data_IF_689108147155
#
_entry.id   IF_689108147155
#
_cell.length_a   1.000
_cell.length_b   1.000
_cell.length_c   1.000
_cell.angle_alpha   90.00
_cell.angle_beta   90.00
_cell.angle_gamma   90.00
#
_symmetry.space_group_name_H-M   'P 1'
#
loop_
_entity.id
_entity.type
_entity.pdbx_description
1 polymer ?
#
# COMPACT_ATOMS: atom_id res chain seq x y z
N UNK A 1 -15.52 -61.01 85.38
CA UNK A 1 -16.12 -59.80 85.56
C UNK A 1 -14.93 -58.84 84.46
N UNK A 2 -15.82 -59.09 83.67
CA UNK A 2 -15.91 -57.89 82.31
C UNK A 2 -15.93 -56.06 82.47
N UNK A 3 -14.68 -55.69 82.37
CA UNK A 3 -14.49 -54.22 82.68
C UNK A 3 -15.06 -53.60 80.88
N UNK A 4 -16.26 -52.77 80.98
CA UNK A 4 -17.19 -52.48 79.37
C UNK A 4 -15.64 -51.55 78.96
N UNK A 5 -15.55 -50.81 77.56
CA UNK A 5 -14.45 -50.39 76.81
C UNK A 5 -14.78 -48.40 77.23
N UNK A 6 -13.99 -47.74 77.58
CA UNK A 6 -13.86 -46.69 77.49
C UNK A 6 -13.92 -45.89 76.29
N UNK A 7 -15.20 -44.77 76.25
CA UNK A 7 -15.19 -43.72 74.81
C UNK A 7 -13.87 -43.00 74.93
N UNK A 8 -13.53 -42.89 73.64
CA UNK A 8 -12.71 -42.18 72.72
C UNK A 8 -13.37 -40.67 72.95
N UNK A 9 -13.30 -39.77 73.70
CA UNK A 9 -13.87 -38.25 72.63
C UNK A 9 -13.47 -38.13 71.41
N UNK A 10 -14.17 -37.57 70.82
CA UNK A 10 -14.31 -37.35 69.51
C UNK A 10 -13.80 -35.52 69.53
N UNK A 11 -12.76 -34.85 69.50
CA UNK A 11 -12.42 -33.84 68.70
C UNK A 11 -13.48 -33.03 67.96
N UNK A 12 -13.79 -31.88 68.31
CA UNK A 12 -14.82 -30.74 67.80
C UNK A 12 -14.02 -30.01 66.57
N UNK A 13 -13.03 -30.11 66.38
CA UNK A 13 -12.13 -29.33 65.50
C UNK A 13 -12.49 -29.90 63.78
N UNK A 14 -12.84 -31.08 63.44
CA UNK A 14 -12.81 -31.88 62.52
C UNK A 14 -13.87 -31.17 61.16
N UNK A 15 -14.67 -30.75 61.60
CA UNK A 15 -15.92 -30.78 60.55
C UNK A 15 -15.97 -29.25 60.37
N UNK A 16 -15.94 -28.18 61.04
CA UNK A 16 -15.16 -26.92 60.48
C UNK A 16 -14.04 -26.90 59.44
N UNK A 17 -12.82 -27.59 59.83
CA UNK A 17 -11.93 -27.60 59.11
C UNK A 17 -12.32 -28.09 57.30
N UNK A 18 -12.63 -29.03 57.37
CA UNK A 18 -13.34 -29.86 56.39
C UNK A 18 -13.99 -28.86 55.47
N UNK A 19 -14.97 -28.15 55.94
CA UNK A 19 -16.10 -27.32 55.56
C UNK A 19 -15.45 -25.65 55.04
N UNK A 20 -14.21 -25.38 55.47
CA UNK A 20 -13.51 -24.83 54.76
C UNK A 20 -12.58 -24.77 54.15
N UNK A 21 -11.83 -25.94 53.89
CA UNK A 21 -11.00 -26.55 53.06
C UNK A 21 -12.22 -26.40 51.52
N UNK A 22 -13.47 -26.76 51.63
CA UNK A 22 -14.03 -27.48 50.62
C UNK A 22 -14.86 -25.84 49.72
N UNK A 23 -14.85 -24.95 50.46
CA UNK A 23 -15.06 -23.37 50.77
C UNK A 23 -13.66 -22.81 50.04
N UNK A 24 -12.70 -23.20 50.20
CA UNK A 24 -11.44 -22.54 49.87
C UNK A 24 -11.09 -23.14 48.15
N UNK A 25 -11.62 -24.18 47.84
CA UNK A 25 -11.39 -25.26 46.69
C UNK A 25 -12.28 -24.90 45.66
N UNK A 26 -13.49 -24.82 45.75
CA UNK A 26 -14.73 -23.76 45.51
C UNK A 26 -14.30 -22.51 44.95
N UNK A 27 -13.44 -22.13 46.21
CA UNK A 27 -13.43 -20.05 45.43
C UNK A 27 -12.32 -20.52 44.24
N UNK A 28 -11.12 -21.63 44.77
CA UNK A 28 -9.70 -21.32 43.66
C UNK A 28 -10.40 -22.26 42.35
N UNK A 29 -12.26 -23.31 42.09
CA UNK A 29 -12.20 -23.58 41.05
C UNK A 29 -12.86 -22.41 39.97
N UNK A 30 -13.35 -21.34 41.16
CA UNK A 30 -14.33 -20.31 40.48
C UNK A 30 -13.59 -19.16 39.54
N UNK A 31 -12.21 -19.08 40.35
CA UNK A 31 -11.18 -18.13 40.25
C UNK A 31 -10.55 -18.80 38.85
N UNK A 32 -9.97 -19.90 39.14
CA UNK A 32 -9.30 -20.76 37.78
C UNK A 32 -10.63 -20.84 36.47
N UNK A 33 -11.93 -20.74 36.60
CA UNK A 33 -12.99 -20.73 35.44
C UNK A 33 -12.84 -19.50 35.06
N UNK A 34 -12.80 -18.49 35.81
CA UNK A 34 -13.34 -17.23 35.44
C UNK A 34 -11.83 -16.44 34.49
N UNK A 35 -10.87 -17.32 35.09
CA UNK A 35 -8.99 -16.51 34.08
C UNK A 35 -9.03 -17.45 32.57
N UNK A 36 -9.77 -18.90 32.62
CA UNK A 36 -9.94 -19.38 31.37
C UNK A 36 -10.92 -18.62 30.04
N UNK A 37 -12.16 -18.35 30.66
CA UNK A 37 -12.12 -17.28 29.74
C UNK A 37 -11.88 -16.16 28.96
N UNK A 38 -10.93 -15.70 29.77
CA UNK A 38 -10.05 -14.32 29.85
C UNK A 38 -9.14 -14.65 28.17
N UNK A 39 -9.03 -15.79 28.00
CA UNK A 39 -7.95 -15.95 26.72
C UNK A 39 -8.40 -16.48 25.75
N UNK A 40 -9.85 -17.11 25.67
CA UNK A 40 -10.60 -17.51 24.40
C UNK A 40 -11.21 -16.14 23.18
N UNK A 41 -10.97 -14.90 23.29
CA UNK A 41 -11.19 -13.98 22.75
C UNK A 41 -9.65 -14.23 21.35
N UNK A 42 -9.70 -15.13 20.90
CA UNK A 42 -8.73 -15.69 19.84
C UNK A 42 -8.94 -14.55 18.87
N UNK A 43 -7.94 -14.29 17.87
CA UNK A 43 -7.57 -13.31 16.62
C UNK A 43 -8.25 -13.58 15.33
N UNK A 44 -9.76 -14.81 15.68
CA UNK A 44 -10.46 -15.28 14.87
C UNK A 44 -11.89 -13.90 14.45
N UNK A 45 -12.04 -13.79 15.18
CA UNK A 45 -13.54 -12.87 15.24
C UNK A 45 -12.75 -11.02 14.70
N UNK A 46 -11.91 -11.13 14.31
CA UNK A 46 -11.70 -9.70 14.05
C UNK A 46 -12.04 -9.42 12.42
N UNK A 47 -12.50 -8.58 12.07
CA UNK A 47 -13.22 -8.23 10.22
C UNK A 47 -11.71 -7.61 9.87
N UNK A 48 -11.64 -8.62 8.69
CA UNK A 48 -10.29 -8.84 7.71
C UNK A 48 -10.60 -7.97 6.13
N UNK A 49 -9.76 -7.02 5.86
CA UNK A 49 -9.64 -6.49 4.67
C UNK A 49 -8.03 -6.85 4.34
N UNK A 50 -8.49 -7.31 3.33
CA UNK A 50 -7.13 -8.11 1.84
C UNK A 50 -7.00 -6.93 1.47
N UNK A 51 -5.92 -6.30 1.18
CA UNK A 51 -5.25 -5.45 0.46
C UNK A 51 -4.34 -5.86 -1.15
N UNK A 52 -4.19 -6.15 -2.36
CA UNK A 52 -3.07 -6.38 -3.34
C UNK A 52 -2.23 -5.80 -3.00
N UNK A 53 -2.03 -4.49 -3.27
CA UNK A 53 -0.55 -3.76 -3.60
C UNK A 53 -0.58 -3.19 -2.11
N UNK A 54 1.12 -2.90 -1.94
CA UNK A 54 1.39 -2.57 -0.81
C UNK A 54 0.99 -0.89 -0.49
N UNK A 55 1.15 -0.16 -1.59
CA UNK A 55 0.69 1.23 -1.31
C UNK A 55 -0.81 1.45 -1.33
N UNK A 56 -1.68 0.96 -2.18
CA UNK A 56 -3.33 0.82 -1.15
C UNK A 56 -3.49 0.39 0.54
N UNK A 57 -2.31 -0.93 0.78
CA UNK A 57 -2.30 -1.62 1.88
C UNK A 57 -2.41 -0.37 2.87
N UNK A 58 -1.34 0.37 2.61
CA UNK A 58 -0.82 1.51 3.51
C UNK A 58 -1.97 2.17 3.80
N UNK A 59 -2.32 3.15 2.69
CA UNK A 59 -3.78 3.64 2.39
C UNK A 59 -4.74 3.15 3.36
N UNK A 60 -4.65 1.83 3.29
CA UNK A 60 -6.04 1.36 3.77
C UNK A 60 -5.72 1.25 5.11
N UNK A 61 -4.70 1.07 5.63
CA UNK A 61 -4.34 0.99 7.25
C UNK A 61 -4.46 1.70 7.98
N UNK A 62 -4.16 3.11 7.54
CA UNK A 62 -3.80 4.82 7.64
C UNK A 62 -5.72 5.11 8.02
N UNK A 63 -6.62 4.28 7.34
CA UNK A 63 -8.14 4.42 7.35
C UNK A 63 -8.60 4.24 8.51
N UNK A 64 -8.55 2.03 8.33
CA UNK A 64 -9.14 1.32 9.26
C UNK A 64 -8.61 1.06 10.62
N UNK A 65 -7.01 2.03 11.05
CA UNK A 65 -6.67 1.88 12.59
C UNK A 65 -6.82 -0.01 12.93
N UNK A 66 -7.29 0.34 14.13
CA UNK A 66 -7.72 -0.58 14.61
C UNK A 66 -8.63 -1.46 14.56
N UNK A 67 -10.01 -0.92 14.08
CA UNK A 67 -11.13 -1.62 14.04
C UNK A 67 -10.87 -2.63 12.80
N UNK A 68 -10.17 -2.90 12.09
CA UNK A 68 -10.02 -4.53 11.29
C UNK A 68 -8.25 -5.09 11.14
N UNK A 69 -8.35 -5.87 10.90
CA UNK A 69 -6.95 -6.91 10.42
C UNK A 69 -6.77 -6.60 8.76
N UNK A 70 -5.39 -5.61 8.61
CA UNK A 70 -5.69 -5.02 7.51
C UNK A 70 -4.04 -6.21 6.49
N UNK A 71 -4.36 -6.95 5.84
CA UNK A 71 -3.59 -7.94 5.26
C UNK A 71 -3.21 -7.42 3.97
N UNK A 72 -1.88 -7.18 3.87
CA UNK A 72 -1.21 -6.79 1.80
C UNK A 72 -0.64 -7.94 1.72
N UNK A 73 -1.21 -8.49 -0.02
CA UNK A 73 -0.60 -9.14 -0.35
C UNK A 73 0.75 -9.10 -0.43
N UNK A 74 0.89 -7.68 -1.52
CA UNK A 74 2.14 -7.85 -2.28
C UNK A 74 3.22 -7.23 -1.21
N UNK A 75 4.54 -7.80 -1.20
CA UNK A 75 5.99 -7.54 -0.69
C UNK A 75 6.25 -6.36 -0.27
N UNK A 76 6.73 -5.26 -0.12
CA UNK A 76 7.75 -4.30 -0.27
C UNK A 76 8.42 -4.58 -1.09
N UNK A 77 8.96 -3.80 -1.90
CA UNK A 77 9.95 -3.51 -3.03
C UNK A 77 9.65 -4.62 -4.20
N UNK A 78 8.06 -5.01 -4.46
CA UNK A 78 7.59 -5.76 -5.10
C UNK A 78 7.27 -5.43 -6.45
N UNK A 79 7.61 -5.28 -7.70
CA UNK A 79 6.27 -5.08 -8.66
C UNK A 79 4.87 -5.60 -8.81
N UNK A 80 4.01 -4.79 -8.58
CA UNK A 80 2.69 -4.81 -8.81
C UNK A 80 1.70 -5.78 -10.01
N UNK A 81 2.77 -5.30 -11.35
CA UNK A 81 2.57 -5.88 -12.49
C UNK A 81 2.97 -7.24 -13.00
N UNK A 82 3.96 -7.65 -12.08
CA UNK A 82 4.31 -8.90 -12.05
C UNK A 82 4.03 -9.79 -10.97
N UNK A 83 4.00 -9.94 -9.81
CA UNK A 83 3.69 -10.61 -8.49
C UNK A 83 2.64 -11.35 -8.70
N UNK A 84 2.58 -12.44 -8.08
CA UNK A 84 1.78 -13.54 -8.00
C UNK A 84 1.34 -13.88 -6.59
N UNK A 85 -0.03 -14.86 -6.23
CA UNK A 85 0.15 -14.87 -4.78
C UNK A 85 0.34 -16.58 -4.28
N UNK A 86 0.77 -16.76 -3.42
CA UNK A 86 0.83 -18.13 -2.63
C UNK A 86 -0.87 -18.63 -2.33
N UNK A 87 -0.53 -19.82 -2.45
CA UNK A 87 -1.72 -21.02 -2.18
C UNK A 87 -2.49 -20.25 -0.62
N UNK A 88 -1.73 -19.53 -0.19
CA UNK A 88 -1.92 -19.41 1.41
C UNK A 88 -2.47 -18.13 0.97
N UNK A 89 -2.03 -17.03 0.48
CA UNK A 89 -2.53 -15.62 0.04
C UNK A 89 -3.81 -15.94 -0.68
N UNK A 90 -4.23 -16.71 -1.45
CA UNK A 90 -5.60 -16.63 -2.21
C UNK A 90 -6.27 -17.50 -1.42
N UNK A 91 -6.14 -18.33 -0.52
CA UNK A 91 -7.26 -18.65 0.52
C UNK A 91 -7.68 -17.23 1.53
N UNK A 92 -6.91 -16.46 1.66
CA UNK A 92 -6.83 -15.65 2.53
C UNK A 92 -7.79 -14.26 1.91
N UNK A 93 -7.45 -14.30 0.56
CA UNK A 93 -8.67 -13.68 -0.12
C UNK A 93 -10.22 -14.19 -0.34
N UNK A 94 -10.60 -15.21 -0.05
CA UNK A 94 -11.71 -16.13 0.18
C UNK A 94 -12.40 -16.09 1.40
N UNK A 95 -11.22 -15.66 2.30
CA UNK A 95 -12.08 -15.15 4.12
C UNK A 95 -11.92 -13.78 4.41
N UNK A 96 -11.63 -13.09 3.11
CA UNK A 96 -11.76 -11.55 3.86
C UNK A 96 -13.49 -10.84 3.68
N UNK A 97 -13.67 -9.78 4.53
CA UNK A 97 -15.04 -9.32 4.46
C UNK A 97 -15.10 -8.36 3.56
N UNK A 98 -13.70 -7.67 3.11
CA UNK A 98 -14.17 -6.54 1.88
C UNK A 98 -12.05 -6.78 1.31
N UNK A 99 -12.18 -6.96 -0.31
CA UNK A 99 -10.97 -6.65 -0.90
C UNK A 99 -10.68 -6.22 -1.41
N UNK A 100 -9.63 -5.08 -1.16
CA UNK A 100 -9.51 -3.94 -1.68
C UNK A 100 -8.37 -3.59 -3.37
N UNK A 101 -8.70 -3.46 -4.21
CA UNK A 101 -7.61 -3.90 -5.27
C UNK A 101 -7.21 -2.62 -5.85
N UNK A 102 -6.18 -2.15 -6.71
CA UNK A 102 -6.13 -1.28 -7.52
C UNK A 102 -7.03 -1.27 -8.79
N UNK A 103 -7.13 -2.31 -9.61
CA UNK A 103 -7.93 -2.37 -10.98
C UNK A 103 -7.46 -2.45 -12.12
N UNK A 104 -7.75 -1.96 -13.01
CA UNK A 104 -7.13 -1.09 -14.31
C UNK A 104 -6.17 -1.88 -15.27
N UNK A 105 -6.09 -3.16 -14.55
CA UNK A 105 -5.09 -4.36 -15.46
C UNK A 105 -3.82 -4.22 -14.87
N UNK A 106 -3.60 -3.69 -13.50
CA UNK A 106 -2.07 -3.54 -12.68
C UNK A 106 -2.02 -4.60 -12.28
N UNK A 107 -2.76 -5.83 -11.56
CA UNK A 107 -2.24 -6.77 -11.15
C UNK A 107 -2.94 -7.89 -11.93
N UNK A 108 -2.13 -8.48 -12.80
CA UNK A 108 -2.88 -9.30 -13.67
C UNK A 108 -2.56 -10.34 -13.26
N UNK A 109 -1.60 -10.87 -12.65
CA UNK A 109 -1.35 -12.18 -12.36
C UNK A 109 -2.69 -12.99 -10.84
N UNK A 110 -3.36 -11.73 -10.15
CA UNK A 110 -4.20 -11.26 -8.92
C UNK A 110 -5.56 -11.40 -9.25
N UNK A 111 -5.87 -10.61 -10.62
CA UNK A 111 -7.58 -10.22 -10.36
C UNK A 111 -8.26 -11.61 -11.05
N UNK A 112 -7.71 -13.09 -11.23
CA UNK A 112 -7.98 -14.04 -11.19
C UNK A 112 -8.85 -14.74 -9.70
N UNK A 113 -7.77 -13.89 -9.30
CA UNK A 113 -7.99 -14.78 -7.52
C UNK A 113 -9.35 -14.14 -7.02
N UNK A 114 -9.18 -12.83 -7.35
CA UNK A 114 -9.78 -11.49 -6.84
C UNK A 114 -11.50 -12.07 -7.31
N UNK A 115 -11.61 -12.36 -8.56
CA UNK A 115 -12.87 -12.81 -9.40
C UNK A 115 -13.31 -13.98 -8.71
N UNK A 116 -12.08 -14.89 -8.26
CA UNK A 116 -13.11 -16.09 -7.77
C UNK A 116 -13.59 -15.93 -6.47
N UNK A 117 -12.54 -14.72 -5.76
CA UNK A 117 -13.39 -14.65 -4.57
C UNK A 117 -14.94 -13.81 -4.35
N UNK A 118 -14.52 -12.43 -5.26
CA UNK A 118 -15.92 -12.02 -5.77
C UNK A 118 -17.14 -13.32 -6.27
N UNK A 119 -16.88 -13.86 -6.54
CA UNK A 119 -17.50 -15.02 -7.22
C UNK A 119 -17.74 -15.86 -6.06
N UNK A 120 -17.24 -16.43 -4.71
CA UNK A 120 -17.71 -16.96 -3.98
C UNK A 120 -18.28 -16.26 -2.35
N UNK A 121 -18.78 -14.33 -3.19
CA UNK A 121 -19.65 -13.81 -2.15
C UNK A 121 -18.69 -12.77 -1.39
N UNK A 122 -17.20 -13.10 -1.43
CA UNK A 122 -16.64 -11.77 -0.82
C UNK A 122 -16.62 -10.40 -1.30
N UNK A 123 -17.29 -9.37 -0.94
CA UNK A 123 -16.72 -7.86 -0.99
C UNK A 123 -15.85 -7.26 -2.06
N UNK A 124 -15.52 -6.71 -2.85
CA UNK A 124 -14.44 -6.51 -3.74
C UNK A 124 -14.84 -5.16 -3.89
N UNK A 125 -13.46 -4.25 -3.75
CA UNK A 125 -13.91 -2.91 -4.14
C UNK A 125 -12.47 -2.30 -4.96
N UNK A 126 -12.93 -2.14 -6.44
CA UNK A 126 -11.73 -1.65 -7.41
C UNK A 126 -11.50 -0.04 -7.57
N UNK A 127 -10.44 0.41 -6.88
CA UNK A 127 -10.19 1.58 -6.73
C UNK A 127 -10.04 2.33 -7.39
N UNK A 128 -8.96 2.29 -8.64
CA UNK A 128 -8.46 2.73 -9.56
C UNK A 128 -9.74 3.33 -10.56
N UNK A 129 -10.65 2.24 -10.99
CA UNK A 129 -11.89 2.48 -11.66
C UNK A 129 -12.97 3.84 -10.89
N UNK A 130 -12.79 4.14 -9.50
CA UNK A 130 -13.99 5.09 -8.82
C UNK A 130 -12.86 6.24 -8.69
N UNK A 131 -12.01 6.28 -8.70
CA UNK A 131 -11.13 7.72 -8.75
C UNK A 131 -11.12 8.62 -9.65
N UNK A 132 -11.53 7.97 -10.91
CA UNK A 132 -11.55 8.54 -11.98
C UNK A 132 -10.78 8.42 -13.15
N UNK A 133 -10.34 7.07 -13.70
CA UNK A 133 -9.30 7.21 -14.32
C UNK A 133 -9.16 7.65 -15.68
N UNK A 134 -7.65 8.27 -15.55
CA UNK A 134 -6.60 8.83 -16.81
C UNK A 134 -6.68 7.84 -17.94
N UNK A 135 -6.62 8.71 -18.93
CA UNK A 135 -6.00 7.45 -20.01
C UNK A 135 -5.11 7.74 -20.95
N UNK A 136 -4.14 6.42 -21.00
CA UNK A 136 -2.50 6.90 -21.40
C UNK A 136 -2.82 7.64 -23.06
N UNK A 137 -1.91 8.27 -22.80
CA UNK A 137 -1.68 9.17 -24.24
C UNK A 137 -1.11 8.69 -25.28
N UNK A 138 -1.41 8.70 -26.52
CA UNK A 138 -0.55 8.52 -27.99
C UNK A 138 0.73 9.54 -27.46
N UNK A 139 2.06 8.93 -27.66
CA UNK A 139 3.32 9.87 -27.54
C UNK A 139 3.17 11.12 -28.62
N UNK A 140 3.43 12.14 -28.30
CA UNK A 140 3.06 13.38 -29.34
C UNK A 140 3.94 13.20 -30.63
N UNK A 141 5.19 12.19 -31.47
CA UNK A 141 5.54 11.71 -32.67
C UNK A 141 4.74 10.79 -33.38
N UNK A 142 3.71 10.32 -32.73
CA UNK A 142 2.70 9.81 -34.00
C UNK A 142 3.05 8.25 -33.58
N UNK A 143 3.75 7.46 -32.86
CA UNK A 143 4.63 6.52 -32.11
C UNK A 143 3.10 5.43 -32.21
N UNK A 144 3.28 4.34 -32.71
CA UNK A 144 2.46 3.20 -31.92
C UNK A 144 2.42 3.22 -29.98
N UNK A 145 1.93 3.71 -29.66
CA UNK A 145 1.84 4.07 -27.97
C UNK A 145 1.03 2.32 -27.70
N UNK A 146 1.49 1.21 -27.64
CA UNK A 146 1.00 -0.13 -27.20
C UNK A 146 -0.20 -0.12 -25.73
N UNK A 147 -0.39 1.07 -25.48
CA UNK A 147 -0.98 1.14 -24.28
C UNK A 147 -2.32 2.44 -24.51
N UNK A 148 -2.14 3.47 -25.75
CA UNK A 148 -2.91 4.25 -26.10
C UNK A 148 -4.51 4.44 -26.30
N UNK A 149 -5.03 5.02 -25.10
CA UNK A 149 -6.77 4.85 -25.25
C UNK A 149 -6.86 3.95 -24.11
N UNK A 150 -5.99 3.07 -23.42
CA UNK A 150 -6.31 2.08 -22.00
C UNK A 150 -6.29 3.31 -20.85
N UNK A 151 -7.17 2.71 -19.96
CA UNK A 151 -7.03 3.25 -18.40
C UNK A 151 -5.34 2.84 -18.03
N UNK A 152 -5.61 4.11 -17.39
CA UNK A 152 -3.46 4.30 -16.88
C UNK A 152 -3.62 3.61 -15.16
N UNK A 153 -3.47 3.02 -14.67
CA UNK A 153 -3.55 2.52 -13.39
C UNK A 153 -3.09 2.99 -12.60
N UNK A 154 -2.00 3.67 -12.74
CA UNK A 154 -0.70 4.36 -11.56
C UNK A 154 -1.33 5.92 -11.01
N UNK A 155 -2.69 5.95 -10.73
CA UNK A 155 -3.72 6.99 -10.09
C UNK A 155 -2.78 7.69 -8.26
N UNK A 156 -1.92 6.37 -7.87
CA UNK A 156 -1.16 6.62 -6.62
C UNK A 156 -0.56 8.12 -7.03
N UNK A 157 0.18 8.22 -8.06
CA UNK A 157 1.36 8.98 -8.68
C UNK A 157 0.52 10.72 -8.02
N UNK A 158 -0.54 10.59 -7.83
CA UNK A 158 -1.45 11.84 -7.42
C UNK A 158 -2.15 12.05 -6.37
N UNK A 159 -1.70 12.86 -5.34
CA UNK A 159 -1.99 12.57 -3.78
C UNK A 159 -3.80 13.25 -3.82
N UNK A 160 -4.03 13.89 -4.76
CA UNK A 160 -5.95 13.61 -4.58
C UNK A 160 -6.26 12.93 -4.97
N UNK A 161 -6.10 12.37 -6.22
CA UNK A 161 -6.33 10.66 -6.31
C UNK A 161 -6.58 9.98 -4.93
N UNK A 162 -5.35 10.28 -4.35
CA UNK A 162 -5.55 8.98 -3.19
C UNK A 162 -6.33 9.42 -1.83
N UNK A 163 -6.40 11.08 -1.77
CA UNK A 163 -7.50 12.00 -0.70
C UNK A 163 -8.89 11.22 -1.45
N UNK A 164 -9.36 10.85 -2.65
CA UNK A 164 -10.83 10.29 -3.10
C UNK A 164 -10.59 9.04 -2.63
N UNK A 165 -9.67 7.81 -3.10
CA UNK A 165 -9.39 6.63 -2.94
C UNK A 165 -9.67 6.77 -1.22
N UNK A 166 -8.79 7.21 -0.59
CA UNK A 166 -9.10 6.76 0.98
C UNK A 166 -10.67 7.29 1.70
N UNK A 167 -11.26 8.65 1.38
CA UNK A 167 -12.62 8.46 1.49
C UNK A 167 -13.66 7.09 0.71
N UNK A 168 -13.36 6.65 -0.29
CA UNK A 168 -14.09 5.53 -1.29
C UNK A 168 -14.15 4.28 -0.14
N UNK A 169 -12.42 4.20 0.09
CA UNK A 169 -12.15 2.90 1.01
C UNK A 169 -12.77 3.01 2.34
N UNK A 170 -12.89 4.24 2.85
CA UNK A 170 -12.97 4.50 4.32
C UNK A 170 -14.81 3.86 4.06
N UNK A 171 -15.89 4.62 2.99
CA UNK A 171 -16.97 3.97 3.14
C UNK A 171 -17.38 3.06 2.72
N UNK A 172 -16.51 1.95 1.88
CA UNK A 172 -16.66 0.37 1.53
C UNK A 172 -15.80 -0.21 2.84
N UNK A 173 -15.42 0.28 3.79
CA UNK A 173 -15.12 -0.22 5.25
C UNK A 173 -16.43 -0.11 5.79
N UNK A 174 -16.97 0.84 5.91
CA UNK A 174 -18.50 1.22 7.14
C UNK A 174 -19.27 0.09 6.50
N UNK A 175 -19.77 0.14 5.01
CA UNK A 175 -20.35 -0.09 4.56
C UNK A 175 -20.84 -1.86 4.09
N UNK A 176 -19.56 -2.09 4.32
CA UNK A 176 -19.06 -3.92 4.26
C UNK A 176 -18.39 -4.64 5.29
N UNK A 177 -18.23 -4.13 6.01
CA UNK A 177 -17.20 -4.74 7.35
C UNK A 177 -17.88 -4.42 8.64
N UNK A 178 -18.48 -5.57 8.85
CA UNK A 178 -19.28 -5.85 10.17
C UNK A 178 -18.63 -5.41 11.53
N UNK A 179 -18.74 -4.82 12.68
CA UNK A 179 -18.28 -4.56 13.57
C UNK A 179 -16.86 -3.54 13.66
N UNK A 180 -16.92 -2.66 13.06
CA UNK A 180 -15.78 -1.62 12.49
C UNK A 180 -16.64 -0.40 13.18
N UNK A 181 -16.37 0.40 13.91
CA UNK A 181 -16.95 1.66 14.90
C UNK A 181 -16.71 2.96 13.18
N UNK A 182 -17.47 3.22 12.90
CA UNK A 182 -17.83 3.83 11.84
C UNK A 182 -17.53 5.51 12.22
N UNK A 183 -17.19 5.80 13.44
CA UNK A 183 -17.17 7.27 13.40
C UNK A 183 -15.58 7.36 13.72
N UNK A 184 -14.76 6.06 14.25
CA UNK A 184 -13.30 6.01 14.37
C UNK A 184 -13.07 5.88 13.32
N UNK A 185 -13.66 5.48 12.49
CA UNK A 185 -13.14 4.97 10.31
C UNK A 185 -13.02 6.65 9.77
N UNK A 186 -14.20 6.77 10.11
CA UNK A 186 -14.24 8.42 9.13
C UNK A 186 -13.69 9.30 9.65
N UNK A 187 -12.92 9.13 11.06
CA UNK A 187 -12.29 10.45 11.50
C UNK A 187 -10.48 10.13 11.40
N UNK A 188 -10.17 8.65 11.47
CA UNK A 188 -9.08 8.16 10.49
C UNK A 188 -8.74 8.70 9.16
N UNK A 189 -10.02 8.49 8.32
CA UNK A 189 -9.93 8.99 6.89
C UNK A 189 -9.86 10.51 6.87
N UNK A 190 -10.68 11.21 7.77
CA UNK A 190 -10.46 12.93 7.70
C UNK A 190 -9.17 13.66 8.32
N UNK A 191 -8.51 12.59 9.17
CA UNK A 191 -6.91 13.17 9.51
C UNK A 191 -6.07 12.30 8.26
N UNK A 192 -6.37 11.33 7.73
CA UNK A 192 -5.58 11.32 6.76
C UNK A 192 -5.72 12.14 5.50
N UNK A 193 -6.84 12.63 5.14
CA UNK A 193 -7.09 13.66 4.33
C UNK A 193 -6.38 14.84 4.49
N UNK A 194 -6.09 15.28 5.34
CA UNK A 194 -5.20 16.71 5.87
C UNK A 194 -3.93 16.10 5.93
N UNK A 195 -3.42 15.31 6.24
CA UNK A 195 -2.02 15.06 5.92
C UNK A 195 -1.39 14.80 4.14
N UNK A 196 -2.76 14.13 3.66
CA UNK A 196 -2.48 14.31 1.90
C UNK A 196 -2.37 15.51 0.91
N UNK A 197 -2.92 16.60 1.93
CA UNK A 197 -3.35 17.51 1.49
C UNK A 197 -1.94 18.40 1.84
N UNK A 198 -1.78 18.47 2.89
CA UNK A 198 -0.16 19.10 3.07
C UNK A 198 0.93 18.67 2.46
N UNK A 199 1.01 16.76 2.05
CA UNK A 199 2.10 16.12 1.16
C UNK A 199 1.19 17.32 0.02
N UNK A 200 0.44 17.80 -0.97
CA UNK A 200 0.32 18.10 -1.76
C UNK A 200 0.66 19.39 -2.05
N UNK A 201 0.32 20.18 -0.94
CA UNK A 201 0.78 21.65 -1.08
C UNK A 201 1.98 21.48 -0.59
N UNK A 202 3.04 20.61 0.03
CA UNK A 202 4.97 20.88 -0.35
C UNK A 202 5.01 20.24 -1.24
N UNK A 203 4.85 19.02 -2.19
CA UNK A 203 4.80 18.47 -3.26
C UNK A 203 5.36 19.88 -4.24
N UNK A 204 4.08 20.83 -4.47
CA UNK A 204 3.82 21.99 -5.01
C UNK A 204 5.02 23.16 -5.33
N UNK A 205 4.82 23.37 -3.66
CA UNK A 205 6.41 24.19 -3.66
C UNK A 205 7.33 23.58 -4.20
N UNK A 206 7.96 22.27 -3.69
CA UNK A 206 9.36 21.51 -4.60
C UNK A 206 9.34 21.53 -5.59
N UNK A 207 8.29 21.42 -6.63
CA UNK A 207 8.04 21.25 -8.20
C UNK A 207 8.21 22.86 -8.47
N UNK A 208 7.45 23.69 -7.39
CA UNK A 208 7.63 25.11 -8.20
C UNK A 208 9.00 25.88 -8.13
N UNK A 209 10.28 24.99 -7.36
CA UNK A 209 11.63 25.41 -7.76
C UNK A 209 11.97 24.90 -9.13
N UNK A 210 11.02 24.14 -9.83
CA UNK A 210 12.41 23.26 -10.72
C UNK A 210 11.12 24.33 -12.28
N UNK A 211 12.00 25.19 -12.83
CA UNK A 211 12.00 25.83 -13.93
C UNK A 211 10.82 24.99 -14.80
N UNK A 212 9.63 25.57 -15.23
CA UNK A 212 8.57 24.83 -16.36
C UNK A 212 9.61 23.88 -17.41
N UNK A 213 10.36 24.68 -18.01
CA UNK A 213 10.75 24.08 -19.39
C UNK A 213 11.74 22.60 -18.93
N UNK A 214 12.31 22.95 -17.83
CA UNK A 214 12.81 22.01 -17.29
C UNK A 214 11.63 20.66 -16.69
N UNK A 215 10.56 21.02 -16.36
CA UNK A 215 9.54 19.69 -16.00
C UNK A 215 9.23 18.99 -16.88
N UNK A 216 10.32 17.75 -17.46
CA UNK A 216 10.40 17.12 -17.93
C UNK A 216 10.98 15.20 -17.18
N UNK A 217 10.26 14.42 -17.46
CA UNK A 217 10.33 13.55 -17.06
C UNK A 217 10.53 12.05 -17.75
N UNK A 218 11.71 10.79 -17.87
CA UNK A 218 11.68 9.81 -18.49
C UNK A 218 11.77 9.02 -17.30
N UNK A 219 11.29 7.29 -17.64
CA UNK A 219 10.91 6.61 -16.65
C UNK A 219 11.21 5.51 -17.18
N UNK A 220 11.07 4.57 -16.85
CA UNK A 220 11.20 2.83 -16.42
C UNK A 220 10.00 2.80 -17.72
N UNK A 221 8.78 2.89 -17.37
CA UNK A 221 7.84 2.39 -17.94
C UNK A 221 6.68 3.60 -17.96
N UNK A 222 5.51 3.76 -18.56
CA UNK A 222 4.53 4.93 -18.06
C UNK A 222 3.89 5.08 -16.99
N UNK A 223 4.29 5.47 -15.65
CA UNK A 223 3.66 5.84 -14.32
C UNK A 223 3.25 6.98 -14.21
N UNK A 224 3.86 8.16 -14.73
CA UNK A 224 3.70 9.21 -13.75
C UNK A 224 2.56 9.97 -14.43
N UNK A 225 1.66 9.38 -15.34
CA UNK A 225 0.70 10.02 -16.31
C UNK A 225 -0.30 11.25 -15.10
N UNK A 226 -0.60 10.55 -14.16
CA UNK A 226 -1.25 11.75 -13.22
C UNK A 226 -0.30 12.76 -12.46
N UNK A 227 0.74 12.55 -11.82
CA UNK A 227 2.20 13.32 -11.49
C UNK A 227 2.50 14.21 -12.45
N UNK A 228 2.17 13.76 -13.70
CA UNK A 228 2.56 15.29 -14.74
C UNK A 228 1.51 15.75 -15.00
N UNK A 229 0.11 15.60 -15.20
CA UNK A 229 -1.42 15.85 -15.28
C UNK A 229 -1.43 17.11 -14.30
N UNK A 230 -1.11 16.76 -12.42
CA UNK A 230 -1.63 17.30 -11.66
C UNK A 230 -0.25 18.23 -11.38
N UNK A 231 1.11 18.59 -11.88
CA UNK A 231 2.19 19.72 -11.33
C UNK A 231 2.50 19.94 -12.65
N UNK A 232 2.25 19.76 -13.86
CA UNK A 232 2.86 20.56 -15.08
C UNK A 232 4.09 20.00 -15.52
N UNK A 233 4.05 18.57 -15.29
CA UNK A 233 5.30 17.89 -15.71
C UNK A 233 4.85 17.63 -17.82
N UNK A 234 5.85 16.93 -18.30
CA UNK A 234 5.62 16.71 -19.39
C UNK A 234 6.60 14.96 -19.61
N UNK A 235 6.04 14.65 -19.68
CA UNK A 235 6.46 12.90 -19.87
C UNK A 235 6.67 12.37 -21.50
N UNK A 236 8.59 12.61 -21.39
CA UNK A 236 9.33 13.07 -22.82
C UNK A 236 9.32 11.14 -23.11
N UNK A 237 9.00 10.36 -22.26
CA UNK A 237 8.86 9.39 -22.86
C UNK A 237 9.21 8.31 -21.17
N UNK A 238 9.08 6.59 -22.01
CA UNK A 238 9.57 5.41 -20.88
C UNK A 238 10.48 4.52 -21.72
N UNK A 239 11.58 3.81 -20.91
CA UNK A 239 12.49 2.75 -21.73
C UNK A 239 11.69 2.02 -22.52
N UNK A 240 10.85 1.40 -21.65
CA UNK A 240 9.61 0.45 -22.08
C UNK A 240 8.00 1.24 -22.25
N UNK A 241 8.09 1.45 -23.42
CA UNK A 241 7.06 2.19 -23.88
C UNK A 241 5.55 1.57 -23.96
N UNK A 242 5.49 1.10 -22.61
CA UNK A 242 4.13 0.78 -22.41
C UNK A 242 3.81 1.28 -21.21
N UNK A 243 2.39 0.52 -20.80
CA UNK A 243 1.98 1.28 -19.25
C UNK A 243 2.11 -0.48 -18.07
N UNK A 244 3.08 -1.40 -18.26
CA UNK A 244 3.44 -2.36 -17.71
C UNK A 244 4.88 -2.65 -17.80
N UNK A 245 5.39 -3.29 -16.73
CA UNK A 245 6.62 -3.47 -16.68
C UNK A 245 7.24 -5.25 -17.63
N UNK A 246 6.40 -5.64 -17.71
CA UNK A 246 6.07 -7.17 -18.15
C UNK A 246 6.83 -7.11 -20.29
N UNK A 247 6.52 -5.69 -20.77
CA UNK A 247 6.77 -5.96 -22.09
C UNK A 247 8.37 -5.43 -22.05
N UNK A 248 9.05 -6.02 -23.15
CA UNK A 248 10.18 -5.44 -22.99
C UNK A 248 10.74 -4.28 -24.37
N UNK A 249 11.60 -3.40 -23.73
CA UNK A 249 11.62 -2.47 -25.57
C UNK A 249 12.35 -2.91 -26.34
N UNK A 250 12.07 -3.06 -27.64
CA UNK A 250 12.83 -2.99 -29.04
C UNK A 250 13.90 -1.89 -29.41
N UNK A 251 15.14 -1.88 -29.90
CA UNK A 251 16.44 -1.44 -30.19
C UNK A 251 15.52 -0.02 -30.96
N UNK A 252 14.58 -0.26 -31.75
CA UNK A 252 14.04 1.26 -32.29
C UNK A 252 13.18 1.86 -31.12
N UNK A 253 12.77 1.50 -30.14
CA UNK A 253 12.14 2.45 -28.77
C UNK A 253 13.14 3.25 -27.99
N UNK A 254 14.52 2.23 -28.12
CA UNK A 254 15.52 2.99 -27.39
C UNK A 254 15.71 4.01 -28.22
N UNK A 255 16.43 3.97 -29.33
CA UNK A 255 16.73 4.80 -30.47
C UNK A 255 15.87 6.13 -30.50
N UNK A 256 14.58 6.01 -30.19
CA UNK A 256 13.62 7.27 -30.20
C UNK A 256 13.19 7.71 -29.09
N UNK A 257 13.68 7.28 -28.26
CA UNK A 257 13.51 7.73 -26.86
C UNK A 257 15.19 8.23 -26.57
N UNK A 258 15.90 8.07 -26.97
CA UNK A 258 17.36 8.51 -27.03
C UNK A 258 16.88 9.73 -27.37
N UNK A 259 17.10 10.10 -28.93
CA UNK A 259 16.57 11.54 -29.85
C UNK A 259 15.51 12.18 -29.12
N UNK A 260 14.30 11.66 -28.28
CA UNK A 260 13.40 12.39 -27.55
C UNK A 260 14.07 13.23 -26.26
N UNK A 261 15.03 12.67 -25.57
CA UNK A 261 15.70 12.81 -24.55
C UNK A 261 16.12 13.71 -24.98
N UNK A 262 17.07 13.66 -26.30
CA UNK A 262 19.10 14.88 -26.32
C UNK A 262 17.93 16.06 -27.01
N UNK A 263 16.51 15.74 -27.44
CA UNK A 263 15.97 16.84 -28.16
C UNK A 263 15.45 17.87 -26.68
N UNK A 264 14.56 16.87 -25.76
CA UNK A 264 14.21 17.95 -24.75
C UNK A 264 15.23 18.61 -23.75
N UNK A 265 16.63 17.69 -23.83
CA UNK A 265 17.53 18.53 -23.27
C UNK A 265 17.40 18.08 -21.83
N UNK A 266 17.05 16.47 -21.19
CA UNK A 266 16.94 16.06 -19.94
C UNK A 266 18.09 15.73 -19.28
N UNK A 267 18.74 15.89 -18.35
CA UNK A 267 19.57 15.89 -17.73
C UNK A 267 19.52 14.79 -16.66
N UNK A 268 18.27 13.43 -16.22
CA UNK A 268 18.01 12.72 -15.34
C UNK A 268 17.08 11.72 -16.11
N UNK A 269 17.77 10.42 -15.81
CA UNK A 269 16.36 9.29 -16.00
C UNK A 269 16.00 9.11 -14.39
N UNK A 270 14.83 8.86 -14.26
CA UNK A 270 14.39 8.21 -13.08
C UNK A 270 14.11 6.77 -13.15
N UNK A 271 14.64 5.84 -12.48
CA UNK A 271 14.58 4.16 -12.38
C UNK A 271 13.76 4.30 -11.38
N UNK A 272 12.95 2.61 -12.07
CA UNK A 272 11.69 2.28 -10.58
C UNK A 272 12.72 1.58 -9.72
N UNK A 273 12.00 1.23 -8.37
CA UNK A 273 13.43 0.69 -7.73
C UNK A 273 13.01 -0.85 -7.50
N UNK A 274 11.83 -1.15 -7.82
CA UNK A 274 11.55 -2.43 -8.23
C UNK A 274 11.80 -3.33 -9.42
N UNK A 275 12.43 -2.59 -9.95
CA UNK A 275 12.96 -3.05 -11.06
C UNK A 275 14.17 -2.90 -11.70
N UNK A 276 14.81 -3.71 -12.16
CA UNK A 276 16.57 -3.45 -12.58
C UNK A 276 17.23 -2.64 -13.33
N UNK A 277 18.18 -1.83 -12.29
CA UNK A 277 18.77 -0.41 -13.01
C UNK A 277 18.93 -0.57 -14.68
N UNK A 278 19.37 -1.87 -14.73
CA UNK A 278 19.93 -2.07 -16.17
C UNK A 278 19.50 -1.48 -17.52
N UNK A 279 18.18 -1.29 -17.63
CA UNK A 279 17.33 -0.28 -18.47
C UNK A 279 17.61 1.15 -18.29
N UNK A 280 17.87 1.35 -17.02
CA UNK A 280 18.08 2.98 -17.20
C UNK A 280 19.38 3.58 -17.64
N UNK A 281 20.42 2.76 -17.10
CA UNK A 281 22.09 2.82 -17.25
C UNK A 281 22.46 2.31 -18.99
N UNK A 282 21.76 1.37 -19.83
CA UNK A 282 21.51 0.98 -21.16
C UNK A 282 21.20 2.53 -21.72
N UNK A 283 20.05 3.30 -21.45
CA UNK A 283 20.00 4.27 -22.05
C UNK A 283 21.09 5.92 -21.69
N UNK A 284 21.65 5.89 -20.24
CA UNK A 284 22.42 6.25 -19.92
C UNK A 284 23.59 6.06 -20.77
N UNK A 285 23.93 5.11 -21.34
CA UNK A 285 25.04 5.04 -21.83
C UNK A 285 24.83 5.64 -23.26
N UNK A 286 23.49 5.14 -23.85
CA UNK A 286 23.22 5.54 -25.66
C UNK A 286 23.85 6.78 -25.23
N UNK A 287 23.30 7.50 -24.34
CA UNK A 287 23.35 8.87 -24.03
C UNK A 287 24.51 9.80 -23.92
N UNK A 288 26.06 8.97 -24.13
CA UNK A 288 26.57 9.20 -23.89
C UNK A 288 27.30 9.39 -22.28
N UNK A 289 26.74 8.62 -21.18
CA UNK A 289 27.03 9.06 -19.82
C UNK A 289 26.63 10.83 -19.39
N UNK A 290 25.99 11.43 -20.56
CA UNK A 290 25.64 13.08 -20.25
C UNK A 290 24.49 12.83 -19.27
N UNK A 291 24.01 12.17 -19.11
CA UNK A 291 22.50 11.90 -18.42
C UNK A 291 22.53 11.65 -16.76
N UNK A 292 22.38 12.02 -15.71
CA UNK A 292 22.00 11.53 -14.39
C UNK A 292 21.10 10.21 -14.43
N UNK A 293 21.48 9.18 -13.41
CA UNK A 293 20.44 7.88 -12.98
C UNK A 293 19.77 7.84 -11.96
N UNK A 294 18.53 8.53 -11.18
CA UNK A 294 18.01 8.70 -10.08
C UNK A 294 17.01 7.47 -9.88
N UNK A 295 17.05 6.77 -8.54
CA UNK A 295 15.92 6.11 -8.05
C UNK A 295 14.65 6.64 -7.70
N UNK A 296 13.73 6.48 -8.01
CA UNK A 296 11.80 6.50 -7.26
C UNK A 296 11.47 4.91 -7.55
N UNK A 297 10.71 5.27 -5.77
CA UNK A 297 9.78 4.52 -5.43
C UNK A 297 8.55 4.67 -6.85
N UNK A 298 8.48 4.26 -8.01
CA UNK A 298 7.08 4.40 -8.29
C UNK A 298 6.04 3.57 -8.48
N UNK A 299 6.73 2.45 -7.88
CA UNK A 299 5.42 1.31 -8.21
C UNK A 299 4.95 0.26 -7.05
N UNK A 300 6.51 0.50 -5.83
CA UNK A 300 6.08 -0.01 -4.54
C UNK A 300 6.98 0.30 -3.25
N UNK A 301 6.24 0.86 -1.83
CA UNK A 301 6.61 1.04 -0.74
C UNK A 301 7.87 -0.08 -0.94
N UNK A 302 8.99 0.44 -0.07
CA UNK A 302 10.31 0.02 0.97
C UNK A 302 10.07 -0.66 2.00
N UNK A 303 10.57 -1.34 2.60
CA UNK A 303 10.58 -1.89 3.87
C UNK A 303 10.51 -0.66 4.66
N UNK A 304 9.93 -1.13 6.07
CA UNK A 304 9.85 0.47 7.00
C UNK A 304 11.07 0.92 7.36
N UNK A 305 11.37 2.11 7.19
CA UNK A 305 12.20 2.43 8.23
C UNK A 305 13.11 2.81 6.65
N UNK A 306 13.18 2.34 5.91
CA UNK A 306 14.46 2.49 4.39
C UNK A 306 13.86 3.64 3.51
N UNK A 307 12.91 4.63 4.02
CA UNK A 307 12.78 6.21 3.39
C UNK A 307 11.69 6.36 2.63
N UNK A 308 10.57 5.19 2.05
CA UNK A 308 9.73 5.06 1.68
C UNK A 308 8.45 3.98 2.25
N UNK A 309 8.63 3.79 3.07
CA UNK A 309 8.00 2.62 4.25
C UNK A 309 6.23 2.75 4.30
N UNK A 310 6.19 4.52 3.51
CA UNK A 310 4.47 4.72 3.52
C UNK A 310 4.04 5.28 2.87
N UNK A 311 3.30 5.50 2.18
CA UNK A 311 2.94 6.47 1.17
C UNK A 311 3.44 8.03 0.93
N UNK A 312 3.14 8.08 2.23
CA UNK A 312 3.71 9.93 2.47
C UNK A 312 5.33 9.89 2.47
N UNK A 313 5.83 9.19 2.91
CA UNK A 313 7.13 8.98 2.65
C UNK A 313 7.73 9.01 1.09
N UNK A 314 7.43 7.35 0.52
CA UNK A 314 7.57 7.37 -0.81
C UNK A 314 7.30 8.64 -1.93
N UNK A 315 5.99 9.39 -1.44
CA UNK A 315 5.79 10.92 -2.33
C UNK A 315 7.02 11.32 -2.09
N UNK A 316 7.03 11.84 -1.08
CA UNK A 316 8.31 12.58 -0.32
C UNK A 316 9.26 12.38 -0.78
N UNK A 317 9.93 10.89 -0.58
CA UNK A 317 11.53 10.44 -1.02
C UNK A 317 11.47 10.62 -3.01
N UNK A 318 10.31 10.71 -3.71
CA UNK A 318 10.01 10.46 -4.96
C UNK A 318 10.28 12.25 -5.38
N UNK A 319 9.82 13.06 -4.54
CA UNK A 319 9.54 14.89 -5.06
C UNK A 319 11.08 15.39 -4.70
N UNK A 320 11.65 15.15 -3.90
CA UNK A 320 12.80 15.19 -3.31
C UNK A 320 13.66 14.74 -4.25
N UNK A 321 13.58 13.69 -4.90
CA UNK A 321 14.58 13.08 -6.11
C UNK A 321 14.31 13.29 -7.24
N UNK A 322 13.19 13.71 -7.72
CA UNK A 322 12.52 14.40 -9.06
C UNK A 322 13.35 15.57 -9.08
N UNK A 323 13.04 16.86 -7.77
CA UNK A 323 13.47 18.05 -7.63
C UNK A 323 15.03 18.43 -7.70
N UNK A 324 15.63 17.37 -6.80
CA UNK A 324 17.42 17.47 -7.06
C UNK A 324 17.51 16.71 -8.44
N UNK A 325 16.67 15.93 -9.38
CA UNK A 325 17.69 15.60 -10.23
C UNK A 325 17.20 16.36 -11.23
N UNK A 326 16.52 17.31 -11.44
CA UNK A 326 15.86 18.50 -12.33
C UNK A 326 16.95 20.16 -12.16
N UNK A 327 16.65 20.16 -10.92
CA UNK A 327 17.60 21.45 -10.36
C UNK A 327 18.97 21.74 -9.91
N UNK A 328 19.39 20.15 -10.02
CA UNK A 328 20.72 20.38 -9.83
C UNK A 328 21.28 20.51 -8.15
N UNK A 329 20.34 20.84 -7.50
CA UNK A 329 20.46 21.33 -5.70
C UNK A 329 19.70 20.57 -5.09
N UNK A 330 19.97 20.39 -3.77
CA UNK A 330 19.22 20.66 -2.45
C UNK A 330 17.42 20.92 -2.70
N UNK A 331 16.96 19.82 -2.35
CA UNK A 331 15.64 19.81 -1.96
C UNK A 331 15.17 20.15 -0.40
N UNK A 332 14.50 21.09 -0.31
CA UNK A 332 13.84 21.16 1.32
C UNK A 332 13.36 20.51 1.77
N UNK A 333 13.72 20.28 3.51
CA UNK A 333 13.43 19.38 4.33
C UNK A 333 11.96 18.86 4.42
N UNK A 334 11.26 17.82 4.13
CA UNK A 334 9.70 17.44 4.02
C UNK A 334 9.26 18.26 5.13
N UNK A 335 8.06 18.33 5.82
CA UNK A 335 7.51 18.57 6.93
C UNK A 335 7.53 17.00 7.72
N UNK A 336 8.02 17.39 8.86
CA UNK A 336 7.91 16.00 9.94
C UNK A 336 6.29 15.73 9.80
N UNK A 337 6.16 14.25 10.21
CA UNK A 337 5.37 13.56 10.51
C UNK A 337 4.58 13.55 11.74
N UNK A 338 3.24 14.71 11.78
CA UNK A 338 2.98 15.04 12.74
C UNK A 338 1.88 14.22 13.75
#
# INVERSE_FOLDING_TARGET
>A
MNKPPIPIPMRPGARLRRLRWRLLSALLTLVLAATATACAGGDEDRPRVVVTTNILGDVTREIVGDQAEVTVLMKPNADPHSFGLSAVQAAELERADLVVFNGLGLEENVLRHVDAARSSGVETFEVGEAVGPLTFRAPDDGGPGAAAGRPDPHFWTDPDRVRKAARLIADRVVENVAGVDEKAVRANAARYDGRLADLTTWMEKSFGRIPEHQRALVTNHHVFGYLAERFGFRVIGAVVPSGTTLASPSSSDLRSLTEAVREAGVRTVFADSSQPKRLAEVLRAELGGRVGVMELHSESLSEKGKGAGTYLEMMRANATAITAGLTGGPTPPAPADG
#
